data_IF_719186355759
#
_entry.id   IF_719186355759
#
_cell.length_a   1.000
_cell.length_b   1.000
_cell.length_c   1.000
_cell.angle_alpha   90.00
_cell.angle_beta   90.00
_cell.angle_gamma   90.00
#
_symmetry.space_group_name_H-M   'P 1'
#
loop_
_entity.id
_entity.type
_entity.pdbx_description
1 polymer ?
#
# COMPACT_ATOMS: atom_id res chain seq x y z
N UNK A 1 4.94 26.79 8.56
CA UNK A 1 5.17 24.99 8.74
C UNK A 1 4.03 24.77 9.15
N UNK A 2 3.37 23.80 7.98
CA UNK A 2 2.01 23.46 7.78
C UNK A 2 2.01 22.44 8.81
N UNK A 3 2.01 21.88 9.94
CA UNK A 3 1.76 20.67 10.41
C UNK A 3 0.54 19.77 9.28
N UNK A 4 0.97 18.93 8.55
CA UNK A 4 0.00 17.99 7.84
C UNK A 4 -0.95 16.87 8.62
N UNK A 5 -1.68 17.76 8.98
CA UNK A 5 -2.54 17.37 10.51
C UNK A 5 -3.43 16.05 9.45
N UNK A 6 -2.98 14.97 9.73
CA UNK A 6 -2.77 13.90 9.45
C UNK A 6 -4.23 12.88 10.49
N UNK A 7 -5.25 12.74 9.67
CA UNK A 7 -6.32 11.91 11.16
C UNK A 7 -5.44 10.39 11.68
N UNK A 8 -4.13 9.89 11.75
CA UNK A 8 -3.28 9.30 13.01
C UNK A 8 -2.55 10.05 13.71
N UNK A 9 -2.93 11.55 13.93
CA UNK A 9 -2.38 12.57 14.87
C UNK A 9 -3.91 13.04 15.51
N UNK A 10 -5.00 12.29 15.60
CA UNK A 10 -6.04 12.81 16.42
C UNK A 10 -5.37 12.38 17.57
N UNK A 11 -6.00 12.61 18.80
CA UNK A 11 -5.93 11.95 20.20
C UNK A 11 -7.30 12.43 20.95
N UNK A 12 -7.55 11.66 21.86
CA UNK A 12 -8.86 11.35 22.54
C UNK A 12 -8.84 12.87 22.91
N UNK A 13 -8.33 14.06 23.02
CA UNK A 13 -8.59 15.65 23.35
C UNK A 13 -9.06 16.20 22.12
N UNK A 14 -8.54 16.26 20.92
CA UNK A 14 -8.62 16.95 19.82
C UNK A 14 -9.03 16.03 18.51
N UNK A 15 -9.75 16.18 17.50
CA UNK A 15 -9.82 15.13 16.50
C UNK A 15 -9.03 16.41 15.39
N UNK A 16 -8.49 15.44 13.73
CA UNK A 16 -7.91 16.47 13.18
C UNK A 16 -9.04 16.48 12.77
N UNK A 17 -9.14 18.61 11.85
CA UNK A 17 -10.23 19.31 11.19
C UNK A 17 -10.94 18.51 10.27
N UNK A 18 -10.09 17.91 9.18
CA UNK A 18 -10.74 16.84 8.13
C UNK A 18 -11.72 15.81 8.87
N UNK A 19 -11.60 15.14 9.74
CA UNK A 19 -11.96 14.28 10.18
C UNK A 19 -12.71 14.69 10.95
N UNK A 20 -13.37 15.89 12.13
CA UNK A 20 -14.17 16.68 12.38
C UNK A 20 -15.58 17.08 11.66
N UNK A 21 -14.33 17.65 10.07
CA UNK A 21 -15.66 18.50 8.82
C UNK A 21 -16.65 17.56 8.27
N UNK A 22 -16.07 16.37 7.95
CA UNK A 22 -16.43 15.17 7.76
C UNK A 22 -17.81 14.61 8.86
N UNK A 23 -17.55 14.09 10.35
CA UNK A 23 -17.97 14.00 11.08
C UNK A 23 -18.96 14.98 11.43
N UNK A 24 -19.25 16.11 11.12
CA UNK A 24 -20.43 17.18 11.21
C UNK A 24 -21.24 16.86 9.70
N UNK A 25 -20.82 16.70 8.98
CA UNK A 25 -21.47 16.60 7.85
C UNK A 25 -22.21 14.84 7.47
N UNK A 26 -21.89 13.70 8.51
CA UNK A 26 -22.39 12.43 8.43
C UNK A 26 -23.44 12.80 9.75
N UNK A 27 -23.18 13.21 11.13
CA UNK A 27 -24.26 13.58 11.81
C UNK A 27 -25.21 14.20 11.85
N UNK A 28 -24.93 15.52 10.71
CA UNK A 28 -26.08 15.80 9.78
C UNK A 28 -27.14 15.28 8.81
N UNK A 29 -26.20 14.22 8.98
CA UNK A 29 -27.54 13.40 7.88
C UNK A 29 -29.17 13.20 8.44
N UNK A 30 -29.80 13.55 8.17
CA UNK A 30 -31.42 12.83 8.57
C UNK A 30 -31.68 11.11 8.51
N UNK A 31 -30.39 10.34 8.46
CA UNK A 31 -30.61 9.08 8.52
C UNK A 31 -29.94 8.00 10.09
N UNK A 32 -30.30 7.34 10.00
CA UNK A 32 -29.70 6.09 11.46
C UNK A 32 -28.40 6.08 11.10
N UNK A 33 -27.77 6.32 11.69
CA UNK A 33 -25.82 5.99 11.63
C UNK A 33 -25.83 5.04 12.10
N UNK A 34 -24.75 4.01 11.66
CA UNK A 34 -24.54 2.64 12.24
C UNK A 34 -22.91 2.98 12.76
N UNK A 35 -22.59 2.13 13.33
CA UNK A 35 -21.19 2.24 13.52
C UNK A 35 -20.11 2.48 12.39
N UNK A 36 -20.61 1.20 11.49
CA UNK A 36 -20.05 0.93 10.59
C UNK A 36 -19.76 2.39 9.80
N UNK A 37 -20.77 3.18 9.56
CA UNK A 37 -20.80 4.39 8.96
C UNK A 37 -19.59 5.37 9.53
N UNK A 38 -19.12 5.13 10.71
CA UNK A 38 -17.91 6.31 11.57
C UNK A 38 -16.77 5.66 10.43
N UNK A 39 -16.66 4.34 10.19
CA UNK A 39 -15.36 3.62 9.74
C UNK A 39 -15.19 4.06 8.35
N UNK A 40 -16.14 4.31 7.43
CA UNK A 40 -16.42 4.61 6.20
C UNK A 40 -15.68 6.33 6.21
N UNK A 41 -16.63 7.22 6.99
CA UNK A 41 -16.22 8.41 7.14
C UNK A 41 -15.04 8.66 7.16
N UNK A 42 -13.96 7.92 8.42
CA UNK A 42 -12.76 7.75 8.29
C UNK A 42 -11.87 7.64 7.09
N UNK A 43 -12.51 6.48 6.00
CA UNK A 43 -11.79 5.86 4.99
C UNK A 43 -11.71 7.18 4.21
N UNK A 44 -12.93 7.83 3.45
CA UNK A 44 -12.58 8.99 3.32
C UNK A 44 -11.61 10.27 3.11
N UNK A 45 -11.59 10.24 4.35
CA UNK A 45 -10.64 11.35 5.13
C UNK A 45 -8.72 10.47 4.61
N UNK A 46 -8.81 9.46 4.93
CA UNK A 46 -7.78 8.92 4.41
C UNK A 46 -7.25 8.57 2.97
N UNK A 47 -8.50 8.29 2.36
CA UNK A 47 -8.20 8.51 1.26
C UNK A 47 -7.92 10.70 0.94
N UNK A 48 -8.05 10.82 0.89
CA UNK A 48 -8.22 12.27 0.67
C UNK A 48 -6.66 12.52 1.35
N UNK A 49 -6.20 12.34 2.71
CA UNK A 49 -4.67 13.00 2.58
C UNK A 49 -3.54 11.43 1.59
N UNK A 50 -4.48 10.67 1.23
CA UNK A 50 -3.63 9.71 -0.32
C UNK A 50 -3.82 10.44 -1.33
N UNK A 51 -4.27 12.04 -1.16
CA UNK A 51 -4.63 12.58 -2.67
C UNK A 51 -5.67 11.99 -3.45
N UNK A 52 -6.53 11.51 -3.09
CA UNK A 52 -8.08 10.71 -4.11
C UNK A 52 -9.03 11.51 -3.39
N UNK A 53 -9.66 12.24 -4.43
CA UNK A 53 -10.98 13.24 -4.12
C UNK A 53 -12.15 12.53 -4.57
N UNK A 54 -13.12 12.90 -4.65
CA UNK A 54 -14.35 11.98 -4.76
C UNK A 54 -15.02 13.44 -5.85
N UNK A 55 -15.11 12.88 -7.13
CA UNK A 55 -15.33 13.68 -7.96
C UNK A 55 -17.03 13.76 -7.77
N UNK A 56 -17.29 15.32 -7.31
CA UNK A 56 -18.46 16.24 -7.66
C UNK A 56 -17.86 17.57 -8.21
N UNK A 57 -19.47 17.89 -8.70
CA UNK A 57 -19.36 19.46 -9.06
C UNK A 57 -19.33 20.41 -8.15
N UNK A 58 -19.00 19.91 -6.69
CA UNK A 58 -18.77 21.29 -5.84
C UNK A 58 -17.42 21.01 -5.53
N UNK A 59 -17.20 22.56 -4.93
CA UNK A 59 -15.75 23.25 -4.74
C UNK A 59 -15.04 22.22 -3.67
N UNK A 60 -15.70 21.76 -2.82
CA UNK A 60 -15.01 20.87 -1.59
C UNK A 60 -14.89 19.71 -1.99
N UNK A 61 -13.31 19.79 -1.64
CA UNK A 61 -12.82 18.13 -2.13
C UNK A 61 -12.91 17.04 -1.05
N UNK A 62 -13.42 17.23 0.43
CA UNK A 62 -14.21 16.07 1.02
C UNK A 62 -15.56 16.63 1.32
N UNK A 63 -16.18 15.44 1.10
CA UNK A 63 -17.97 15.42 1.57
C UNK A 63 -18.42 13.89 1.26
N UNK A 64 -19.73 13.77 1.77
CA UNK A 64 -20.24 12.32 1.57
C UNK A 64 -21.11 12.23 0.20
N UNK A 65 -20.85 11.64 -0.54
CA UNK A 65 -22.00 11.44 -1.61
C UNK A 65 -23.51 10.87 -1.57
N UNK A 66 -24.31 11.38 -2.21
CA UNK A 66 -25.48 11.08 -1.79
C UNK A 66 -25.74 9.97 -1.94
N UNK A 67 -25.26 9.30 -2.78
CA UNK A 67 -25.92 7.80 -2.71
C UNK A 67 -24.15 6.53 -2.36
N UNK A 68 -24.27 7.03 -1.42
CA UNK A 68 -22.69 6.35 -0.77
C UNK A 68 -23.16 5.20 -0.21
N UNK A 69 -24.65 4.86 0.56
CA UNK A 69 -24.74 3.50 0.74
C UNK A 69 -25.91 3.39 0.61
N UNK A 70 -26.22 1.95 -0.05
CA UNK A 70 -27.42 1.39 -0.19
C UNK A 70 -28.50 1.29 0.63
N UNK A 71 -29.75 1.61 0.54
CA UNK A 71 -30.47 0.96 1.70
C UNK A 71 -31.38 -0.53 1.69
N UNK A 72 -31.13 -1.22 0.90
CA UNK A 72 -31.52 -2.61 0.55
C UNK A 72 -30.63 -3.01 1.22
N UNK A 73 -29.34 -2.72 1.10
CA UNK A 73 -28.10 -4.08 0.98
C UNK A 73 -27.28 -3.73 2.25
N UNK A 74 -27.29 -2.44 2.74
CA UNK A 74 -26.23 -1.16 3.33
C UNK A 74 -24.71 -1.51 2.60
N UNK A 75 -24.33 -1.66 1.49
CA UNK A 75 -23.38 -1.71 0.84
C UNK A 75 -22.71 -0.27 0.04
N UNK A 76 -22.03 0.14 0.61
CA UNK A 76 -20.92 1.46 0.40
C UNK A 76 -20.53 1.51 -0.80
N UNK A 77 -20.51 2.56 -1.42
CA UNK A 77 -20.47 2.59 -3.12
C UNK A 77 -19.53 3.73 -3.43
N UNK A 78 -18.72 4.35 -3.58
CA UNK A 78 -18.43 5.68 -3.87
C UNK A 78 -16.85 5.53 -5.03
N UNK A 79 -16.96 6.60 -5.31
CA UNK A 79 -16.02 6.84 -6.84
C UNK A 79 -15.06 8.06 -6.40
N UNK A 80 -13.71 7.68 -6.59
CA UNK A 80 -12.68 8.79 -6.44
C UNK A 80 -11.57 8.50 -7.55
N UNK A 81 -10.75 10.30 -7.57
CA UNK A 81 -10.00 10.17 -8.45
C UNK A 81 -8.75 10.44 -8.02
N UNK A 82 -7.39 10.39 -8.43
CA UNK A 82 -5.69 10.60 -7.96
C UNK A 82 -6.38 12.17 -8.24
N UNK A 83 -5.71 13.13 -7.63
CA UNK A 83 -5.75 15.08 -7.85
C UNK A 83 -4.46 14.75 -9.22
N UNK A 84 -3.78 14.34 -8.72
CA UNK A 84 -2.20 14.45 -9.80
C UNK A 84 -2.68 13.68 -11.39
N UNK A 85 -3.91 12.37 -11.50
CA UNK A 85 -4.06 12.03 -12.79
C UNK A 85 -6.07 11.66 -12.86
N UNK A 86 -6.28 12.81 -13.33
CA UNK A 86 -8.03 13.10 -13.06
C UNK A 86 -8.80 11.75 -14.26
N UNK A 87 -7.59 11.25 -15.22
CA UNK A 87 -7.93 10.37 -16.50
C UNK A 87 -8.85 8.87 -15.40
N UNK A 88 -8.23 8.24 -14.63
CA UNK A 88 -8.31 7.14 -14.30
C UNK A 88 -9.26 7.03 -12.93
N UNK A 89 -10.40 6.38 -13.03
CA UNK A 89 -11.59 6.07 -11.81
C UNK A 89 -10.94 5.13 -10.71
N UNK A 90 -11.33 5.53 -9.89
CA UNK A 90 -11.31 4.34 -8.36
C UNK A 90 -12.57 3.89 -7.78
N UNK A 91 -13.07 3.20 -7.47
CA UNK A 91 -14.25 2.52 -6.96
C UNK A 91 -13.86 1.91 -5.70
N UNK A 92 -13.75 2.47 -4.20
CA UNK A 92 -14.44 1.97 -2.85
C UNK A 92 -15.46 1.15 -2.44
N UNK A 93 -15.70 -0.32 -2.57
CA UNK A 93 -17.47 -0.67 -1.94
C UNK A 93 -16.74 -1.17 -0.78
N UNK A 94 -17.68 -1.00 0.23
CA UNK A 94 -17.49 -1.33 1.18
C UNK A 94 -18.73 -2.46 1.77
N UNK A 95 -18.89 -3.85 2.41
CA UNK A 95 -19.31 -4.42 2.55
C UNK A 95 -19.48 -4.80 4.14
N UNK A 96 -20.62 -4.10 4.48
CA UNK A 96 -20.90 -4.84 6.21
C UNK A 96 -21.09 -6.23 6.51
N UNK A 97 -20.31 -6.88 7.40
CA UNK A 97 -21.00 -8.21 7.40
C UNK A 97 -20.87 -8.42 9.04
N UNK A 98 -21.74 -8.15 9.96
CA UNK A 98 -21.82 -7.97 11.31
C UNK A 98 -21.03 -7.24 11.99
N UNK A 99 -20.39 -7.40 12.50
CA UNK A 99 -19.33 -6.36 13.62
C UNK A 99 -18.05 -5.94 12.64
N UNK A 100 -17.93 -6.37 11.25
CA UNK A 100 -16.65 -6.27 10.59
C UNK A 100 -16.97 -5.82 8.87
N UNK A 101 -16.55 -5.43 8.45
CA UNK A 101 -16.36 -4.25 7.26
C UNK A 101 -15.33 -4.55 6.42
N UNK A 102 -16.19 -4.97 4.95
CA UNK A 102 -14.24 -5.32 4.29
C UNK A 102 -14.56 -4.25 3.33
N UNK A 103 -13.58 -3.87 3.13
CA UNK A 103 -13.45 -2.58 2.22
C UNK A 103 -12.22 -3.35 0.77
N UNK A 104 -13.28 -2.95 -0.37
CA UNK A 104 -12.39 -3.01 -1.26
C UNK A 104 -11.84 -2.16 -2.37
N UNK A 105 -10.75 -1.42 -2.31
CA UNK A 105 -10.39 -0.61 -3.27
C UNK A 105 -9.85 -0.68 -4.58
N UNK A 106 -10.13 -0.53 -5.73
CA UNK A 106 -9.10 -0.87 -7.03
C UNK A 106 -9.84 0.10 -8.17
N UNK A 107 -9.11 0.41 -9.24
CA UNK A 107 -8.63 1.27 -10.17
C UNK A 107 -9.37 0.97 -11.56
N UNK A 108 -10.74 1.51 -11.47
CA UNK A 108 -11.68 1.18 -13.00
C UNK A 108 -10.53 1.10 -14.42
N UNK A 109 -10.03 0.19 -14.29
CA UNK A 109 -8.83 -0.25 -15.31
C UNK A 109 -8.92 -1.74 -15.50
N UNK A 110 -8.23 -2.23 -16.78
CA UNK A 110 -8.37 -3.53 -17.40
C UNK A 110 -7.47 -4.03 -16.59
N UNK A 111 -7.48 -5.40 -16.50
CA UNK A 111 -6.41 -6.56 -15.91
C UNK A 111 -5.44 -5.92 -14.45
N UNK A 112 -6.04 -4.84 -13.80
CA UNK A 112 -5.91 -4.60 -12.35
C UNK A 112 -6.35 -5.18 -11.08
N UNK A 113 -5.61 -4.99 -10.14
CA UNK A 113 -6.24 -5.74 -9.39
C UNK A 113 -6.90 -5.52 -8.20
N UNK A 114 -7.97 -6.13 -7.34
CA UNK A 114 -8.82 -5.84 -6.20
C UNK A 114 -7.75 -5.74 -4.94
N UNK A 115 -8.09 -4.52 -4.25
CA UNK A 115 -7.12 -4.48 -3.13
C UNK A 115 -8.46 -4.45 -2.19
N UNK A 116 -8.21 -5.37 -0.91
CA UNK A 116 -9.30 -5.57 0.28
C UNK A 116 -8.05 -5.68 1.45
N UNK A 117 -9.34 -4.86 2.43
CA UNK A 117 -8.80 -5.03 4.04
C UNK A 117 -10.20 -5.52 4.46
N UNK A 118 -10.36 -6.42 5.78
CA UNK A 118 -10.89 -6.30 6.77
C UNK A 118 -11.28 -6.02 7.83
N UNK A 119 -12.08 -5.06 8.13
CA UNK A 119 -11.50 -4.01 9.69
C UNK A 119 -12.40 -4.19 10.44
N UNK A 120 -12.81 -4.71 12.03
CA UNK A 120 -13.36 -4.95 13.08
C UNK A 120 -13.79 -3.68 13.46
N UNK A 121 -15.25 -3.23 13.41
CA UNK A 121 -15.58 -1.85 13.54
C UNK A 121 -15.75 -1.55 15.27
N UNK A 122 -15.79 -2.81 16.18
CA UNK A 122 -15.61 -2.11 17.19
C UNK A 122 -14.05 -2.00 17.75
N UNK A 123 -12.94 -2.22 17.34
CA UNK A 123 -11.77 -2.51 17.42
C UNK A 123 -11.48 -0.74 17.33
N UNK A 124 -12.10 -0.07 16.20
CA UNK A 124 -11.99 1.12 15.82
C UNK A 124 -12.58 2.08 16.48
N UNK A 125 -13.82 1.52 16.90
CA UNK A 125 -15.04 2.65 17.32
C UNK A 125 -15.65 2.10 18.42
N UNK A 126 -15.88 2.94 19.13
CA UNK A 126 -16.50 3.28 20.30
C UNK A 126 -17.71 3.39 20.93
N UNK A 127 -19.16 2.54 20.46
CA UNK A 127 -20.43 3.02 20.49
C UNK A 127 -20.66 3.64 21.82
N UNK A 128 -19.88 3.54 23.09
CA UNK A 128 -20.58 4.28 24.45
C UNK A 128 -19.43 5.76 24.38
N UNK A 129 -18.87 6.04 23.81
CA UNK A 129 -18.28 7.12 23.80
C UNK A 129 -19.29 8.63 23.54
N UNK A 130 -19.59 9.14 24.49
CA UNK A 130 -19.95 10.43 23.83
C UNK A 130 -19.43 11.96 23.22
N UNK A 131 -18.27 11.93 23.52
CA UNK A 131 -17.15 12.75 23.20
C UNK A 131 -16.63 12.18 21.84
N UNK A 132 -17.24 12.77 19.90
CA UNK A 132 -16.25 12.71 18.68
C UNK A 132 -15.01 12.10 19.10
N UNK A 133 -13.84 12.13 19.94
CA UNK A 133 -12.34 12.46 20.03
C UNK A 133 -12.38 11.42 20.84
N UNK A 134 -13.14 10.37 21.53
CA UNK A 134 -13.13 9.42 22.03
C UNK A 134 -13.97 8.31 21.61
N UNK A 135 -14.96 8.62 20.76
CA UNK A 135 -15.43 7.36 19.74
C UNK A 135 -14.46 6.71 19.01
N UNK A 136 -13.34 7.41 18.55
CA UNK A 136 -12.15 6.58 17.42
C UNK A 136 -11.05 5.65 18.57
N UNK A 137 -10.87 4.67 18.16
CA UNK A 137 -9.59 4.43 18.71
C UNK A 137 -8.47 3.36 17.82
N UNK A 138 -7.42 3.32 18.19
CA UNK A 138 -5.95 2.86 17.57
C UNK A 138 -6.31 3.74 16.07
N UNK A 139 -6.44 5.13 15.71
CA UNK A 139 -6.53 5.42 14.25
C UNK A 139 -5.09 5.40 14.03
N UNK A 140 -4.04 5.51 14.24
CA UNK A 140 -2.80 5.45 14.24
C UNK A 140 -2.44 3.83 13.30
N UNK A 141 -2.88 2.71 14.21
CA UNK A 141 -3.15 1.65 13.85
C UNK A 141 -3.96 0.93 12.84
N UNK A 142 -5.25 1.65 11.90
CA UNK A 142 -6.05 1.62 10.96
C UNK A 142 -5.46 2.43 10.22
N UNK A 143 -4.72 3.38 10.02
CA UNK A 143 -4.18 4.62 8.95
C UNK A 143 -3.45 3.84 8.40
N UNK A 144 -2.28 3.57 8.97
CA UNK A 144 -1.38 2.54 8.12
C UNK A 144 -1.43 1.30 7.69
N UNK A 145 -2.27 0.51 8.26
CA UNK A 145 -3.09 -0.62 7.26
C UNK A 145 -3.94 -0.10 6.52
N UNK A 146 -4.80 0.58 6.57
CA UNK A 146 -5.23 1.24 5.39
C UNK A 146 -4.56 1.88 4.37
N UNK A 147 -3.55 2.44 4.60
CA UNK A 147 -2.44 3.33 3.53
C UNK A 147 -1.54 2.07 3.22
N UNK A 148 -0.90 1.33 3.67
CA UNK A 148 -0.15 -0.02 2.98
C UNK A 148 -1.43 -0.53 2.16
N UNK A 149 -2.36 -1.29 2.55
CA UNK A 149 -2.96 -2.88 1.91
C UNK A 149 -4.36 -2.03 1.00
N UNK A 150 -4.54 -0.57 1.03
CA UNK A 150 -5.70 -0.22 -0.15
C UNK A 150 -5.02 0.93 -1.01
N UNK A 151 -5.05 2.19 -0.38
CA UNK A 151 -4.51 3.42 -0.54
C UNK A 151 -3.32 3.35 -1.71
N UNK A 152 -2.21 3.36 -0.74
CA UNK A 152 -1.23 3.21 -1.63
C UNK A 152 -0.54 2.42 -2.88
N UNK A 153 -1.10 0.96 -2.72
CA UNK A 153 -1.07 -0.26 -3.64
C UNK A 153 -1.96 0.53 -5.26
N UNK A 154 -3.38 1.29 -4.61
CA UNK A 154 -4.33 1.68 -5.79
C UNK A 154 -3.53 2.81 -6.31
N UNK A 155 -2.92 3.78 -5.84
CA UNK A 155 -2.24 4.96 -6.33
C UNK A 155 -1.12 4.44 -6.74
N UNK A 156 -0.32 3.44 -6.52
CA UNK A 156 0.80 2.93 -7.74
C UNK A 156 0.49 2.64 -8.45
N UNK A 157 -0.89 1.91 -8.75
CA UNK A 157 -1.60 1.49 -9.97
C UNK A 157 -1.50 2.19 -11.03
N UNK A 158 -2.28 3.16 -10.58
CA UNK A 158 -3.03 4.24 -11.25
C UNK A 158 -1.73 5.20 -11.89
N UNK A 159 -0.72 5.57 -11.09
CA UNK A 159 0.66 6.25 -11.54
C UNK A 159 0.98 5.78 -12.49
N UNK A 160 1.57 3.93 -12.76
CA UNK A 160 1.98 3.10 -13.35
C UNK A 160 1.36 3.49 -14.57
N UNK A 161 0.46 3.29 -14.60
CA UNK A 161 -0.53 2.97 -15.81
C UNK A 161 -0.39 4.62 -16.70
N UNK A 162 -0.74 5.61 -15.70
CA UNK A 162 -0.44 6.90 -16.35
C UNK A 162 1.28 7.15 -16.96
N UNK A 163 2.21 6.11 -16.84
CA UNK A 163 3.44 6.54 -16.87
C UNK A 163 3.86 7.24 -16.26
N UNK A 164 3.43 7.36 -15.15
CA UNK A 164 3.81 8.33 -13.88
C UNK A 164 4.95 7.70 -12.51
N UNK A 165 5.91 7.85 -11.88
CA UNK A 165 6.15 7.24 -11.10
C UNK A 165 5.38 7.46 -9.60
N UNK A 166 5.49 6.53 -8.82
CA UNK A 166 4.95 6.70 -7.22
C UNK A 166 6.34 6.85 -6.65
N UNK A 167 5.99 7.07 -5.65
CA UNK A 167 7.01 7.16 -4.29
C UNK A 167 7.33 5.58 -3.68
N UNK A 168 6.51 4.74 -3.64
CA UNK A 168 6.72 3.20 -3.72
C UNK A 168 7.54 2.51 -4.90
N UNK A 169 8.82 1.67 -4.13
CA UNK A 169 9.60 0.77 -5.04
C UNK A 169 8.45 0.12 -5.97
N UNK A 170 7.87 0.17 -5.64
CA UNK A 170 7.19 -0.99 -6.94
C UNK A 170 6.67 0.13 -8.16
N UNK A 171 6.36 1.43 -7.70
CA UNK A 171 5.88 2.52 -8.69
C UNK A 171 6.80 2.45 -9.89
N UNK A 172 8.34 2.68 -9.31
CA UNK A 172 9.71 2.54 -10.52
C UNK A 172 9.55 2.24 -11.63
N UNK A 173 10.08 2.47 -12.56
CA UNK A 173 9.88 2.16 -14.06
C UNK A 173 11.17 0.99 -13.58
N UNK A 174 11.03 -0.54 -14.23
CA UNK A 174 11.43 -1.82 -14.10
C UNK A 174 13.25 -1.41 -14.39
N UNK A 175 13.53 -0.67 -15.15
CA UNK A 175 14.86 -0.49 -15.05
C UNK A 175 15.55 -0.03 -14.02
N UNK A 176 14.94 1.03 -13.45
CA UNK A 176 15.32 1.54 -11.95
C UNK A 176 15.25 0.29 -10.65
N UNK A 177 14.43 -0.53 -11.33
CA UNK A 177 14.19 -1.93 -10.05
C UNK A 177 15.21 -2.80 -10.60
N UNK A 178 15.51 -3.15 -11.64
CA UNK A 178 16.72 -4.18 -12.00
C UNK A 178 18.00 -3.35 -11.50
N UNK A 179 18.48 -2.04 -11.40
CA UNK A 179 19.58 -1.44 -11.03
C UNK A 179 19.87 -1.30 -9.52
N UNK A 180 19.02 -1.43 -8.83
CA UNK A 180 18.29 -0.97 -7.75
C UNK A 180 19.03 -2.75 -7.10
N UNK A 181 18.10 -3.81 -8.16
CA UNK A 181 18.52 -5.02 -7.09
C UNK A 181 19.59 -5.48 -7.89
N UNK A 182 20.55 -5.03 -8.69
CA UNK A 182 21.78 -5.31 -9.19
C UNK A 182 22.85 -4.44 -8.02
N UNK A 183 22.29 -4.15 -7.02
CA UNK A 183 23.02 -3.35 -6.22
C UNK A 183 23.17 -4.00 -5.01
N UNK A 184 22.36 -4.89 -4.95
CA UNK A 184 22.24 -5.44 -3.76
C UNK A 184 22.93 -7.15 -3.37
N UNK A 185 23.25 -7.42 -2.51
CA UNK A 185 23.90 -8.70 -2.20
C UNK A 185 23.04 -10.06 -2.29
N UNK A 186 23.31 -11.22 -2.11
CA UNK A 186 22.47 -12.55 -2.79
C UNK A 186 21.64 -12.41 -1.89
N UNK A 187 21.86 -12.09 -0.24
CA UNK A 187 20.55 -12.85 0.48
C UNK A 187 20.29 -11.77 1.17
N UNK A 188 20.16 -10.53 0.47
CA UNK A 188 18.96 -9.29 0.33
C UNK A 188 18.12 -9.42 -0.85
N UNK A 189 18.79 -9.80 -1.99
CA UNK A 189 18.21 -10.38 -3.35
C UNK A 189 17.16 -11.34 -2.71
N UNK A 190 17.59 -12.43 -2.41
CA UNK A 190 16.49 -13.84 -1.73
C UNK A 190 15.22 -13.29 -0.69
N UNK A 191 15.96 -12.55 0.02
CA UNK A 191 14.59 -11.69 0.87
C UNK A 191 13.82 -11.17 0.15
N UNK A 192 14.52 -9.75 -0.82
CA UNK A 192 13.57 -9.54 -1.68
C UNK A 192 12.59 -10.11 -2.31
N UNK A 193 13.15 -11.19 -3.14
CA UNK A 193 12.14 -12.05 -3.72
C UNK A 193 11.02 -12.69 -3.20
N UNK A 194 10.63 -12.57 -1.58
CA UNK A 194 10.08 -13.26 -1.13
C UNK A 194 9.19 -11.90 -0.56
N UNK A 195 9.65 -10.94 -0.96
CA UNK A 195 8.37 -10.14 -0.34
C UNK A 195 7.08 -9.60 -1.02
N UNK A 196 7.58 -9.98 -2.61
CA UNK A 196 6.01 -10.27 -3.67
C UNK A 196 6.41 -10.57 -4.65
N UNK A 197 5.33 -11.35 -5.26
CA UNK A 197 5.36 -11.57 -6.26
C UNK A 197 6.04 -11.19 -8.01
N UNK A 198 5.81 -9.95 -7.57
CA UNK A 198 6.63 -9.09 -8.96
C UNK A 198 8.12 -8.90 -8.50
N UNK A 199 8.55 -9.16 -7.42
CA UNK A 199 10.39 -8.95 -6.92
C UNK A 199 10.66 -10.43 -7.27
N UNK A 200 9.76 -11.32 -7.02
CA UNK A 200 10.57 -12.80 -7.10
C UNK A 200 10.42 -12.89 -8.23
N UNK A 201 9.84 -12.15 -10.12
CA UNK A 201 9.91 -12.91 -10.95
C UNK A 201 10.94 -11.40 -10.86
N UNK A 202 11.06 -10.44 -10.96
CA UNK A 202 12.33 -9.30 -11.33
C UNK A 202 13.45 -10.03 -10.29
N UNK A 203 14.53 -11.03 -9.48
CA UNK A 203 14.96 -12.03 -8.78
C UNK A 203 15.27 -12.97 -9.56
N UNK A 204 14.29 -13.23 -10.05
CA UNK A 204 14.31 -14.69 -11.23
C UNK A 204 15.55 -14.58 -12.58
N UNK A 205 15.55 -13.21 -13.35
CA UNK A 205 16.16 -12.59 -14.00
C UNK A 205 17.04 -13.40 -14.78
N UNK A 206 17.36 -13.97 -15.51
CA UNK A 206 18.70 -14.35 -15.71
C UNK A 206 19.97 -13.33 -16.02
N UNK A 207 19.50 -12.44 -16.64
CA UNK A 207 20.44 -10.80 -16.48
C UNK A 207 20.80 -10.25 -15.63
N UNK A 208 19.99 -10.08 -14.20
CA UNK A 208 20.72 -9.35 -13.38
C UNK A 208 21.45 -10.40 -12.61
N UNK A 209 21.61 -11.91 -12.78
CA UNK A 209 22.20 -13.16 -12.35
C UNK A 209 23.68 -13.06 -13.13
N UNK A 210 23.78 -12.78 -14.32
CA UNK A 210 24.97 -12.18 -15.13
C UNK A 210 25.76 -10.93 -14.99
N UNK A 211 24.86 -10.13 -14.76
CA UNK A 211 25.64 -8.57 -13.98
C UNK A 211 26.23 -9.00 -12.60
N UNK A 212 25.22 -9.63 -11.67
CA UNK A 212 26.29 -10.10 -10.07
C UNK A 212 27.02 -11.26 -10.20
N UNK A 213 27.12 -11.83 -11.65
CA UNK A 213 28.48 -12.44 -11.42
C UNK A 213 30.07 -12.11 -11.80
N UNK A 214 29.44 -11.09 -12.62
CA UNK A 214 30.07 -10.46 -13.06
C UNK A 214 31.10 -9.81 -12.22
N UNK A 215 30.15 -8.61 -11.60
CA UNK A 215 30.53 -7.95 -10.39
C UNK A 215 31.33 -8.70 -9.24
N UNK A 216 30.79 -9.57 -8.87
CA UNK A 216 31.24 -10.58 -7.79
C UNK A 216 32.29 -11.54 -8.15
N UNK A 217 32.41 -12.57 -9.20
CA UNK A 217 33.21 -12.80 -9.56
C UNK A 217 33.81 -12.85 -10.96
N UNK A 218 34.59 -11.48 -11.13
CA UNK A 218 35.27 -11.19 -12.79
C UNK A 218 35.32 -12.09 -13.40
N UNK A 219 36.58 -13.34 -12.94
CA UNK A 219 37.54 -14.69 -13.51
C UNK A 219 36.39 -15.54 -13.43
N UNK A 220 34.74 -15.55 -13.12
CA UNK A 220 34.01 -16.61 -13.89
C UNK A 220 32.97 -16.08 -14.62
N UNK A 221 32.85 -15.60 -15.13
CA UNK A 221 32.33 -14.45 -16.34
C UNK A 221 32.04 -15.20 -17.57
N UNK A 222 32.46 -16.23 -17.67
CA UNK A 222 32.75 -16.70 -19.27
C UNK A 222 31.80 -18.51 -19.23
N UNK A 223 30.92 -18.21 -19.87
CA UNK A 223 30.08 -19.26 -20.92
C UNK A 223 29.43 -19.74 -19.56
N UNK A 224 27.67 -19.59 -19.07
CA UNK A 224 27.18 -20.64 -18.90
C UNK A 224 25.72 -20.38 -19.73
N UNK A 225 24.99 -21.06 -19.68
CA UNK A 225 23.26 -21.14 -19.79
C UNK A 225 22.47 -20.65 -18.87
N UNK A 226 22.79 -20.69 -17.78
CA UNK A 226 22.42 -20.61 -16.46
C UNK A 226 23.20 -19.74 -15.88
N UNK A 227 23.17 -18.61 -16.34
CA UNK A 227 23.54 -17.54 -14.93
C UNK A 227 23.82 -17.75 -13.43
N UNK A 228 22.57 -18.46 -13.15
CA UNK A 228 22.41 -18.37 -11.41
C UNK A 228 22.78 -19.48 -10.94
N UNK A 229 23.20 -20.60 -11.64
CA UNK A 229 23.85 -21.60 -11.16
C UNK A 229 25.56 -21.40 -11.20
N UNK A 230 25.64 -21.30 -12.01
CA UNK A 230 26.97 -20.48 -12.18
C UNK A 230 27.63 -19.46 -10.88
N UNK A 231 26.25 -18.38 -11.09
CA UNK A 231 27.29 -18.19 -9.38
C UNK A 231 26.84 -18.66 -8.12
N UNK A 232 25.73 -19.31 -7.96
CA UNK A 232 26.36 -20.35 -6.66
C UNK A 232 26.93 -21.65 -6.83
N UNK A 233 28.01 -21.93 -7.84
CA UNK A 233 28.90 -22.64 -7.70
C UNK A 233 30.13 -21.72 -7.44
N UNK A 234 29.72 -20.40 -7.69
CA UNK A 234 31.33 -19.50 -7.13
C UNK A 234 31.03 -19.39 -5.94
N UNK A 235 30.12 -19.26 -5.51
CA UNK A 235 30.15 -18.74 -3.97
C UNK A 235 30.48 -19.99 -3.39
N UNK A 236 30.02 -21.14 -3.84
CA UNK A 236 30.35 -22.41 -2.83
C UNK A 236 32.42 -22.36 -3.11
N UNK A 237 32.90 -21.94 -4.52
CA UNK A 237 34.08 -22.15 -3.97
C UNK A 237 34.84 -21.53 -3.39
N UNK A 238 34.51 -19.75 -3.86
CA UNK A 238 34.67 -19.19 -2.31
C UNK A 238 34.65 -19.33 -1.16
N UNK A 239 33.45 -20.36 -0.83
CA UNK A 239 33.52 -20.31 0.71
C UNK A 239 34.60 -21.59 1.47
N UNK A 240 34.96 -22.16 0.37
CA UNK A 240 35.70 -24.01 0.37
C UNK A 240 37.22 -23.15 0.69
N UNK A 241 37.43 -22.40 -0.01
CA UNK A 241 38.74 -21.71 -0.19
C UNK A 241 38.80 -20.54 1.18
N UNK A 242 37.68 -20.07 1.56
CA UNK A 242 38.41 -19.73 2.89
C UNK A 242 38.49 -20.50 3.84
N UNK A 243 37.13 -21.65 3.99
CA UNK A 243 37.45 -22.64 4.91
C UNK A 243 39.04 -23.64 4.82
N UNK A 244 39.57 -23.78 4.05
CA UNK A 244 40.99 -24.31 3.51
C UNK A 244 41.66 -23.61 3.55
N UNK A 245 41.58 -22.28 3.37
CA UNK A 245 42.58 -21.14 4.26
C UNK A 245 42.58 -20.88 5.86
N UNK A 246 41.92 -21.42 6.64
CA UNK A 246 41.49 -21.02 7.66
C UNK A 246 42.39 -22.56 8.25
N UNK A 247 42.57 -23.72 8.24
CA UNK A 247 42.98 -24.74 7.87
C UNK A 247 44.42 -24.80 8.39
N UNK A 248 44.98 -23.94 7.76
CA UNK A 248 46.67 -23.97 7.42
C UNK A 248 47.42 -22.61 8.18
N UNK A 249 46.95 -21.79 9.87
CA UNK A 249 46.93 -21.12 10.66
C UNK A 249 47.47 -21.79 11.76
N UNK A 250 47.08 -22.66 11.86
CA UNK A 250 47.11 -23.70 13.41
C UNK A 250 47.76 -25.02 13.26
N UNK A 251 48.92 -24.74 12.64
CA UNK A 251 50.09 -25.88 12.74
C UNK A 251 50.80 -25.21 13.06
#
# INVERSE_FOLDING_TARGET
>A
MLTSDYAENSTNTQLTPLLEEILGELEGLNQTISPHDYIIALAIVLLNEADFHICTKRKRALHIPKNWKSEETSVYEMCFYLKSVSKVQCKLVAIPLEGTLILNFFPLMEGKRTYSLTVDTLRYYNTFANIPSKKYKNLKEISHRFKDALSTPVRSDVLISAGLTGPSLQAIPTELKFKILGMLDVYSLTRMAQCCSEFNVLCSEPQLWKQLLHRDFPQFSCKTEDSKDSYRTSVRIRNNRRINGKSLKDC
#
